data_IF_547439156338
#
_entry.id   IF_547439156338
#
_cell.length_a   1.000
_cell.length_b   1.000
_cell.length_c   1.000
_cell.angle_alpha   90.00
_cell.angle_beta   90.00
_cell.angle_gamma   90.00
#
_symmetry.space_group_name_H-M   'P 1'
#
loop_
_entity.id
_entity.type
_entity.pdbx_description
1 polymer ?
#
# COMPACT_ATOMS: atom_id res chain seq x y z
N UNK A 1 -21.12 11.24 4.44
CA UNK A 1 -20.91 9.86 4.36
C UNK A 1 -21.16 9.02 5.68
N UNK A 2 -21.80 8.02 4.92
CA UNK A 2 -22.07 6.78 6.76
C UNK A 2 -20.39 5.98 7.51
N UNK A 3 -19.99 6.15 8.40
CA UNK A 3 -18.95 5.62 8.97
C UNK A 3 -19.25 4.25 8.53
N UNK A 4 -20.62 3.59 9.14
CA UNK A 4 -20.32 2.21 9.09
C UNK A 4 -20.64 1.14 7.77
N UNK A 5 -20.86 2.22 7.01
CA UNK A 5 -20.70 1.21 5.33
C UNK A 5 -19.37 1.29 4.83
N UNK A 6 -18.55 2.89 4.95
CA UNK A 6 -17.24 2.48 5.44
C UNK A 6 -16.57 1.04 6.00
N UNK A 7 -17.02 1.25 6.59
CA UNK A 7 -16.43 0.34 7.71
C UNK A 7 -16.61 -1.10 6.97
N UNK A 8 -17.27 -1.76 6.38
CA UNK A 8 -17.76 -2.43 6.07
C UNK A 8 -17.08 -3.01 4.31
N UNK A 9 -16.79 -2.00 3.72
CA UNK A 9 -16.02 -2.03 2.72
C UNK A 9 -14.87 -2.16 2.87
N UNK A 10 -14.30 -1.35 4.04
CA UNK A 10 -12.36 -1.65 4.37
C UNK A 10 -12.58 -3.05 4.88
N UNK A 11 -13.53 -3.64 5.44
CA UNK A 11 -13.57 -4.99 6.05
C UNK A 11 -13.36 -6.27 5.04
N UNK A 12 -13.60 -5.90 3.77
CA UNK A 12 -14.16 -6.77 2.13
C UNK A 12 -13.12 -6.80 1.56
N UNK A 13 -12.25 -5.04 1.72
CA UNK A 13 -10.71 -5.29 0.75
C UNK A 13 -9.43 -6.45 1.41
N UNK A 14 -8.89 -7.36 1.09
CA UNK A 14 -7.92 -8.13 0.75
C UNK A 14 -6.75 -7.69 1.20
N UNK A 15 -6.59 -6.37 0.21
CA UNK A 15 -5.21 -5.81 0.22
C UNK A 15 -5.84 -4.47 0.42
N UNK A 16 -4.78 -3.74 1.39
CA UNK A 16 -4.46 -2.52 1.98
C UNK A 16 -3.55 -1.88 1.39
N UNK A 17 -3.90 -0.96 0.79
CA UNK A 17 -2.07 0.35 0.46
C UNK A 17 -2.55 1.85 1.26
N UNK A 18 -1.58 1.35 2.58
CA UNK A 18 -1.57 3.03 3.45
C UNK A 18 0.14 3.45 3.05
N UNK A 19 -0.12 4.96 2.19
CA UNK A 19 0.21 5.91 2.34
C UNK A 19 0.05 6.57 3.82
N UNK A 20 1.05 7.70 3.81
CA UNK A 20 1.71 9.07 4.65
C UNK A 20 -0.42 9.02 5.26
N UNK A 21 -0.53 9.16 6.41
CA UNK A 21 -1.75 8.97 7.14
C UNK A 21 -1.73 10.41 8.29
N UNK A 22 -2.52 10.87 8.57
CA UNK A 22 -2.19 12.03 9.47
C UNK A 22 -3.24 12.02 10.45
N UNK A 23 -4.54 11.30 10.60
CA UNK A 23 -5.26 10.79 11.34
C UNK A 23 -4.73 9.50 11.81
N UNK A 24 -4.91 9.00 13.02
CA UNK A 24 -4.09 7.76 13.82
C UNK A 24 -4.85 7.02 13.73
N UNK A 25 -6.41 7.20 13.97
CA UNK A 25 -7.56 6.35 13.86
C UNK A 25 -7.25 5.92 12.33
N UNK A 26 -7.13 6.19 11.44
CA UNK A 26 -6.99 5.96 10.51
C UNK A 26 -5.56 4.57 10.04
N UNK A 27 -4.61 5.29 11.03
CA UNK A 27 -3.66 4.20 10.37
C UNK A 27 -3.45 2.98 11.68
N UNK A 28 -4.49 3.28 12.36
CA UNK A 28 -5.40 2.08 13.57
C UNK A 28 -5.49 1.06 12.76
N UNK A 29 -6.45 1.03 11.64
CA UNK A 29 -6.56 0.00 10.68
C UNK A 29 -5.52 -0.68 10.31
N UNK A 30 -4.81 -0.34 9.46
CA UNK A 30 -3.66 -1.22 9.38
C UNK A 30 -2.69 -1.97 10.68
N UNK A 31 -2.51 -0.94 11.53
CA UNK A 31 -1.61 -2.01 13.05
C UNK A 31 -2.70 -2.74 13.31
N UNK A 32 -3.94 -2.63 13.76
CA UNK A 32 -4.89 -3.58 14.00
C UNK A 32 -5.10 -4.91 13.62
N UNK A 33 -4.42 -5.12 12.80
CA UNK A 33 -4.94 -6.53 11.25
C UNK A 33 -3.36 -7.24 11.05
N UNK A 34 -2.40 -6.58 11.78
CA UNK A 34 -1.27 -7.13 12.26
C UNK A 34 -0.78 -7.87 13.54
N UNK A 35 -0.38 -9.57 13.16
CA UNK A 35 0.23 -10.38 14.74
C UNK A 35 0.94 -9.34 15.68
N UNK A 36 0.99 -9.45 16.96
CA UNK A 36 2.72 -9.02 17.45
C UNK A 36 3.08 -9.94 17.55
N UNK A 37 4.13 -9.29 17.85
CA UNK A 37 5.82 -10.08 17.54
C UNK A 37 6.37 -10.11 18.68
N UNK A 38 6.88 -11.59 19.28
CA UNK A 38 7.52 -11.55 20.37
C UNK A 38 9.41 -11.18 20.29
N UNK A 39 9.95 -10.17 20.75
CA UNK A 39 11.14 -9.99 20.84
C UNK A 39 11.78 -10.25 21.93
N UNK A 40 13.09 -10.92 21.52
CA UNK A 40 13.71 -11.68 22.68
C UNK A 40 14.98 -10.38 22.85
N UNK A 41 14.59 -9.98 24.23
CA UNK A 41 16.01 -8.63 24.40
C UNK A 41 17.02 -9.45 25.49
N UNK A 42 18.45 -9.74 25.64
CA UNK A 42 19.09 -10.21 26.31
C UNK A 42 19.79 -8.68 27.30
N UNK A 43 19.64 -9.12 28.42
CA UNK A 43 19.77 -7.88 29.62
C UNK A 43 21.13 -8.34 30.25
N UNK A 44 22.34 -7.76 29.90
CA UNK A 44 23.43 -8.18 31.25
C UNK A 44 23.06 -8.00 32.51
N UNK A 45 22.47 -8.39 33.43
CA UNK A 45 22.86 -7.99 35.04
C UNK A 45 23.87 -8.32 35.27
N UNK A 46 25.02 -7.22 36.26
CA UNK A 46 26.27 -7.69 36.83
C UNK A 46 25.76 -6.97 38.14
N UNK A 47 25.72 -8.00 39.29
CA UNK A 47 25.70 -7.69 40.70
C UNK A 47 27.26 -7.87 41.50
N UNK A 48 27.61 -6.88 42.41
CA UNK A 48 28.66 -7.56 43.24
C UNK A 48 27.86 -7.39 44.79
N UNK A 49 27.97 -8.63 45.13
CA UNK A 49 27.51 -7.94 47.09
C UNK A 49 28.68 -8.43 48.07
N UNK A 50 29.09 -7.58 48.62
CA UNK A 50 30.15 -7.66 49.79
C UNK A 50 29.63 -8.56 50.79
N UNK A 51 30.41 -9.11 51.38
CA UNK A 51 29.94 -10.23 52.76
C UNK A 51 30.55 -9.48 53.91
N UNK A 52 29.66 -9.46 54.75
CA UNK A 52 30.15 -8.94 56.04
C UNK A 52 30.57 -10.18 57.04
N UNK A 53 31.00 -10.85 56.42
CA UNK A 53 31.82 -12.02 57.61
C UNK A 53 33.60 -11.78 57.37
N UNK A 54 34.05 -11.43 59.14
CA UNK A 54 35.24 -11.14 59.30
C UNK A 54 36.30 -11.98 59.22
N UNK A 55 35.64 -13.60 59.35
CA UNK A 55 36.59 -14.51 59.04
C UNK A 55 36.28 -15.44 57.43
N UNK A 56 36.12 -14.91 57.12
CA UNK A 56 35.55 -15.20 55.62
C UNK A 56 36.55 -15.07 54.88
N UNK A 57 37.53 -15.72 53.61
CA UNK A 57 38.40 -15.57 53.25
C UNK A 57 38.49 -15.04 51.49
N UNK A 58 37.16 -14.37 51.53
CA UNK A 58 36.44 -13.73 50.35
C UNK A 58 36.10 -11.96 50.57
N UNK A 59 36.55 -11.31 50.19
CA UNK A 59 36.24 -9.99 50.25
C UNK A 59 35.05 -9.61 49.47
N UNK A 60 34.79 -9.86 48.11
CA UNK A 60 33.84 -9.76 47.31
C UNK A 60 33.51 -10.61 46.18
N UNK A 61 31.99 -10.89 46.05
CA UNK A 61 31.46 -11.91 45.29
C UNK A 61 30.73 -10.88 44.03
N UNK A 62 31.19 -10.77 42.87
CA UNK A 62 30.65 -10.71 42.03
C UNK A 62 29.92 -11.74 40.77
N UNK A 63 28.46 -11.38 40.57
CA UNK A 63 27.85 -12.02 39.82
C UNK A 63 27.75 -11.42 38.35
N UNK A 64 27.89 -12.23 37.58
CA UNK A 64 27.12 -11.73 36.00
C UNK A 64 26.18 -12.59 35.28
N UNK A 65 24.77 -12.38 35.00
CA UNK A 65 23.94 -13.38 34.62
C UNK A 65 23.72 -12.10 33.49
N UNK A 66 23.51 -12.94 32.55
CA UNK A 66 22.68 -12.65 30.97
C UNK A 66 20.95 -13.25 31.44
N UNK A 67 20.43 -12.32 31.55
CA UNK A 67 19.00 -12.16 31.76
C UNK A 67 18.31 -12.25 29.91
N UNK A 68 18.11 -13.19 29.18
CA UNK A 68 17.01 -12.98 28.27
C UNK A 68 15.22 -13.21 28.66
N UNK A 69 15.12 -12.12 28.22
CA UNK A 69 13.33 -11.67 28.84
C UNK A 69 12.55 -11.18 27.03
N UNK A 70 11.37 -12.22 27.14
CA UNK A 70 10.29 -11.84 26.01
C UNK A 70 9.73 -11.23 26.28
N UNK A 71 9.08 -10.05 25.24
CA UNK A 71 8.44 -8.82 25.26
C UNK A 71 7.48 -9.08 23.89
N UNK A 72 6.20 -9.25 24.02
CA UNK A 72 5.50 -8.94 23.00
C UNK A 72 5.00 -7.67 22.45
N UNK A 73 5.82 -7.24 21.43
CA UNK A 73 5.73 -5.88 20.70
C UNK A 73 4.76 -5.57 19.22
N UNK A 74 3.76 -4.69 19.05
CA UNK A 74 3.17 -4.59 17.67
C UNK A 74 4.14 -4.54 16.49
N UNK A 75 3.79 -5.50 15.40
CA UNK A 75 5.05 -5.35 14.25
C UNK A 75 5.29 -4.11 13.72
N UNK A 76 4.01 -3.16 13.64
CA UNK A 76 3.95 -1.82 13.15
C UNK A 76 3.34 -1.14 14.14
N UNK A 77 3.80 0.11 14.82
CA UNK A 77 3.12 1.14 15.17
C UNK A 77 2.46 2.26 14.05
N UNK A 78 1.32 2.91 14.61
CA UNK A 78 1.11 4.11 13.71
C UNK A 78 1.60 5.29 14.00
N UNK A 79 2.39 5.30 14.71
CA UNK A 79 3.48 6.47 14.38
C UNK A 79 4.27 6.07 13.06
N UNK A 80 5.00 5.13 12.99
CA UNK A 80 5.45 4.34 11.41
C UNK A 80 4.69 4.46 10.10
N UNK A 81 3.03 4.94 10.05
CA UNK A 81 2.18 5.19 8.80
C UNK A 81 2.48 6.61 8.91
N UNK A 82 2.37 7.46 10.09
CA UNK A 82 2.42 8.87 10.09
C UNK A 82 3.47 9.15 9.48
N UNK A 83 4.97 8.77 10.00
CA UNK A 83 6.20 9.25 9.56
C UNK A 83 6.48 8.77 8.40
N UNK A 84 5.97 7.92 7.73
CA UNK A 84 5.99 7.62 6.31
C UNK A 84 6.74 8.22 5.19
N UNK A 85 7.75 8.36 4.82
CA UNK A 85 8.45 9.38 3.86
C UNK A 85 7.63 9.42 2.29
N UNK A 86 7.83 10.63 1.44
CA UNK A 86 6.99 10.48 0.28
C UNK A 86 7.36 9.62 -0.58
N UNK A 87 6.43 9.16 -1.46
CA UNK A 87 6.38 7.73 -2.72
C UNK A 87 7.10 6.41 -1.53
N UNK A 88 6.96 6.30 -0.05
CA UNK A 88 6.92 5.18 0.77
C UNK A 88 5.26 4.40 1.27
N UNK A 89 5.31 3.47 1.49
CA UNK A 89 3.85 3.33 1.28
C UNK A 89 4.29 1.46 2.27
N UNK A 90 2.79 1.19 3.54
CA UNK A 90 3.12 -0.16 3.54
C UNK A 90 1.71 -0.85 2.87
N UNK A 91 1.84 -2.07 2.44
CA UNK A 91 0.80 -3.03 1.62
C UNK A 91 0.50 -3.93 2.71
N UNK A 92 -0.68 -4.07 3.09
CA UNK A 92 -1.08 -5.50 3.32
C UNK A 92 -1.45 -6.17 2.17
N UNK A 93 -1.04 -7.14 1.71
CA UNK A 93 -1.75 -8.03 0.75
C UNK A 93 -2.03 -9.26 1.32
N UNK A 94 -3.08 -9.85 0.55
CA UNK A 94 -3.49 -11.17 0.69
C UNK A 94 -4.09 -11.40 1.46
N UNK A 95 -4.71 -10.48 2.42
CA UNK A 95 -4.91 -10.46 3.84
C UNK A 95 -4.00 -11.19 4.70
N UNK A 96 -2.89 -10.76 4.71
CA UNK A 96 -1.97 -11.20 6.05
C UNK A 96 -0.38 -10.09 5.33
N UNK A 97 -0.02 -10.50 4.25
CA UNK A 97 1.34 -9.74 4.17
C UNK A 97 1.50 -8.99 3.63
N UNK A 98 2.32 -8.53 4.60
CA UNK A 98 2.84 -7.00 5.06
C UNK A 98 4.41 -6.55 3.89
N UNK A 99 4.38 -5.77 3.23
CA UNK A 99 5.18 -5.41 2.45
C UNK A 99 5.35 -3.71 2.39
N UNK A 100 6.63 -2.93 2.67
CA UNK A 100 7.36 -2.21 2.48
C UNK A 100 7.13 -1.30 1.24
N UNK A 101 6.45 -1.12 0.26
CA UNK A 101 6.58 -0.17 -0.89
C UNK A 101 7.27 0.76 -1.10
N UNK A 102 8.39 0.91 -2.02
CA UNK A 102 8.77 2.35 -2.57
C UNK A 102 8.40 2.40 -3.81
N UNK A 103 7.32 3.48 -3.63
CA UNK A 103 6.90 4.00 -5.20
C UNK A 103 8.08 5.23 -5.67
N UNK A 104 8.65 4.85 -6.74
CA UNK A 104 9.60 5.86 -7.71
C UNK A 104 8.73 7.29 -8.12
N UNK A 105 8.91 7.98 -7.66
CA UNK A 105 8.79 9.54 -8.28
C UNK A 105 9.07 9.49 -9.45
N UNK A 106 7.44 9.83 -10.01
CA UNK A 106 7.74 10.35 -11.28
C UNK A 106 8.64 11.59 -11.83
N UNK A 107 9.56 10.52 -12.72
CA UNK A 107 10.46 11.94 -13.59
C UNK A 107 9.62 12.66 -14.42
N UNK A 108 10.21 13.68 -14.29
CA UNK A 108 9.91 14.54 -15.46
C UNK A 108 10.26 14.08 -16.74
N UNK A 109 9.68 13.10 -17.00
CA UNK A 109 9.77 13.08 -18.76
C UNK A 109 9.03 13.93 -19.39
N UNK A 110 10.48 14.35 -20.31
CA UNK A 110 9.74 16.08 -20.59
C UNK A 110 9.50 15.62 -22.30
N UNK A 111 8.58 14.93 -22.08
CA UNK A 111 7.08 14.46 -23.53
C UNK A 111 5.85 13.68 -23.22
N UNK A 112 5.24 14.01 -23.94
CA UNK A 112 4.54 14.65 -25.21
C UNK A 112 3.36 15.42 -25.23
N UNK A 113 2.89 16.02 -24.04
CA UNK A 113 1.54 16.12 -24.19
C UNK A 113 1.20 17.25 -23.07
N UNK A 114 1.77 18.23 -22.47
CA UNK A 114 1.80 19.33 -22.10
C UNK A 114 2.21 20.70 -22.77
N UNK A 115 1.28 21.27 -23.24
CA UNK A 115 1.36 22.71 -23.87
C UNK A 115 2.24 24.11 -23.42
N UNK A 116 2.98 24.51 -23.70
CA UNK A 116 4.03 25.58 -23.38
C UNK A 116 3.35 26.64 -22.38
N UNK A 117 2.23 26.60 -23.20
CA UNK A 117 1.70 27.90 -22.72
C UNK A 117 -0.16 27.44 -22.19
N UNK A 118 -0.77 27.72 -21.40
CA UNK A 118 -2.08 28.03 -20.94
C UNK A 118 -3.30 28.80 -22.52
N UNK A 119 -2.15 29.43 -22.83
CA UNK A 119 -2.77 30.04 -24.30
C UNK A 119 -3.02 28.47 -25.65
N UNK A 120 -1.91 28.35 -25.50
CA UNK A 120 -2.11 27.48 -26.88
C UNK A 120 -3.14 26.03 -25.91
N UNK A 121 -3.41 25.86 -24.82
CA UNK A 121 -4.54 24.82 -24.51
C UNK A 121 -5.44 25.82 -24.90
N UNK A 122 -5.94 26.98 -24.70
CA UNK A 122 -7.26 27.53 -24.81
C UNK A 122 -7.46 27.60 -25.85
N UNK A 123 -6.66 27.79 -26.85
CA UNK A 123 -6.67 27.56 -28.54
C UNK A 123 -7.08 26.11 -28.96
N UNK A 124 -6.56 25.58 -28.49
CA UNK A 124 -6.62 23.96 -28.84
C UNK A 124 -8.31 23.27 -28.11
N UNK A 125 -8.59 23.94 -26.87
CA UNK A 125 -9.88 23.63 -26.40
C UNK A 125 -10.98 24.67 -27.47
N UNK A 126 -10.80 26.00 -27.51
CA UNK A 126 -11.53 26.76 -28.63
C UNK A 126 -11.81 25.95 -30.00
N UNK A 127 -11.42 25.09 -30.54
CA UNK A 127 -10.72 24.58 -31.75
C UNK A 127 -11.55 23.67 -31.66
N UNK A 128 -12.00 22.78 -30.14
CA UNK A 128 -12.03 21.44 -29.98
C UNK A 128 -13.78 21.58 -28.97
N UNK A 129 -13.73 22.76 -28.75
CA UNK A 129 -14.85 22.67 -28.10
C UNK A 129 -16.21 22.78 -28.63
N UNK A 130 -16.64 21.27 -28.90
CA UNK A 130 -18.07 20.74 -29.03
C UNK A 130 -18.67 21.12 -27.99
N UNK A 131 -19.71 21.89 -28.04
CA UNK A 131 -20.84 22.67 -26.44
C UNK A 131 -21.12 21.21 -25.90
N UNK A 132 -20.07 21.19 -24.53
CA UNK A 132 -20.65 20.01 -23.59
C UNK A 132 -21.55 20.14 -23.24
N UNK A 133 -22.92 19.86 -23.39
CA UNK A 133 -24.25 20.31 -23.37
C UNK A 133 -24.51 19.19 -22.17
N UNK A 134 -24.01 17.12 -22.53
CA UNK A 134 -24.67 16.68 -21.92
C UNK A 134 -23.31 15.36 -21.75
N UNK A 135 -22.49 15.55 -21.43
CA UNK A 135 -20.99 14.85 -20.85
C UNK A 135 -21.36 13.38 -20.45
N UNK A 136 -22.75 13.06 -19.36
CA UNK A 136 -23.05 11.93 -19.36
C UNK A 136 -23.81 10.90 -20.13
N UNK A 137 -23.97 11.69 -21.36
CA UNK A 137 -24.64 11.10 -22.69
C UNK A 137 -23.24 10.29 -23.42
N UNK A 138 -23.01 9.55 -23.17
CA UNK A 138 -21.97 8.66 -23.49
C UNK A 138 -21.51 8.52 -24.97
N UNK A 139 -21.22 9.64 -25.47
CA UNK A 139 -20.01 8.82 -26.92
C UNK A 139 -18.72 9.41 -26.97
N UNK A 140 -18.03 8.38 -26.58
CA UNK A 140 -16.67 8.56 -26.43
C UNK A 140 -15.87 9.76 -27.43
N UNK A 141 -14.65 10.38 -27.14
CA UNK A 141 -14.04 10.88 -28.30
C UNK A 141 -14.22 10.81 -29.51
N UNK A 142 -14.41 11.85 -30.15
CA UNK A 142 -14.45 11.40 -31.83
C UNK A 142 -13.68 10.77 -32.49
N UNK A 143 -12.17 11.48 -31.76
CA UNK A 143 -10.92 10.31 -32.50
C UNK A 143 -10.64 8.87 -32.46
N UNK A 144 -11.53 8.20 -31.08
CA UNK A 144 -11.83 6.87 -31.30
C UNK A 144 -12.65 6.33 -32.14
N UNK A 145 -13.75 7.21 -33.08
CA UNK A 145 -14.52 6.43 -33.50
C UNK A 145 -13.75 6.35 -35.16
N UNK A 146 -12.89 6.53 -35.45
CA UNK A 146 -12.51 6.88 -36.90
C UNK A 146 -11.11 5.97 -37.11
N UNK A 147 -10.28 5.34 -36.17
CA UNK A 147 -9.67 4.18 -36.21
C UNK A 147 -9.93 3.08 -36.48
N UNK A 148 -10.59 2.20 -37.15
CA UNK A 148 -10.74 0.95 -37.71
C UNK A 148 -10.10 0.00 -36.43
N UNK A 149 -10.56 -0.59 -35.91
CA UNK A 149 -9.91 -1.59 -34.34
C UNK A 149 -8.57 -2.61 -35.06
N UNK A 150 -7.91 -2.74 -34.25
CA UNK A 150 -6.36 -3.30 -35.35
C UNK A 150 -6.95 -4.38 -35.27
N UNK A 151 -6.28 -4.87 -36.25
CA UNK A 151 -6.73 -6.46 -37.20
C UNK A 151 -6.50 -7.68 -36.08
N UNK A 152 -5.33 -7.59 -35.14
CA UNK A 152 -5.38 -8.31 -34.18
C UNK A 152 -6.22 -8.60 -33.18
N UNK A 153 -7.20 -7.68 -32.63
CA UNK A 153 -8.27 -7.69 -32.21
C UNK A 153 -9.49 -7.88 -32.78
N UNK A 154 -9.76 -8.00 -33.89
CA UNK A 154 -10.93 -8.36 -35.13
C UNK A 154 -10.52 -10.05 -35.14
N UNK A 155 -9.50 -10.83 -35.08
CA UNK A 155 -9.23 -11.45 -35.42
C UNK A 155 -8.88 -12.46 -33.46
N UNK A 156 -8.91 -12.10 -32.55
CA UNK A 156 -8.98 -12.25 -31.25
C UNK A 156 -10.78 -12.38 -31.16
N UNK A 157 -11.39 -11.79 -31.51
CA UNK A 157 -12.70 -11.44 -31.23
C UNK A 157 -13.61 -12.78 -32.08
N UNK A 158 -13.44 -12.59 -33.31
CA UNK A 158 -13.29 -13.85 -34.41
C UNK A 158 -13.26 -15.59 -33.81
N UNK A 159 -12.31 -15.41 -32.84
CA UNK A 159 -11.74 -16.78 -32.53
C UNK A 159 -12.57 -16.91 -31.15
N UNK A 160 -12.42 -16.04 -30.44
CA UNK A 160 -13.55 -15.90 -29.25
C UNK A 160 -15.34 -16.28 -29.90
N UNK A 161 -15.80 -16.09 -30.83
CA UNK A 161 -17.02 -16.27 -31.03
C UNK A 161 -17.56 -17.86 -31.86
N UNK A 162 -15.67 -17.99 -32.58
CA UNK A 162 -15.96 -19.22 -33.22
C UNK A 162 -15.35 -20.73 -32.14
N UNK A 163 -14.98 -20.29 -31.00
CA UNK A 163 -14.95 -21.26 -30.08
C UNK A 163 -15.90 -21.32 -28.96
N UNK A 164 -16.95 -20.71 -29.11
CA UNK A 164 -18.31 -20.88 -27.82
C UNK A 164 -19.51 -21.70 -28.70
N UNK A 165 -19.17 -21.49 -30.39
CA UNK A 165 -20.14 -22.41 -31.04
C UNK A 165 -19.79 -23.52 -31.21
N UNK A 166 -18.39 -23.89 -30.44
CA UNK A 166 -18.10 -24.97 -30.76
C UNK A 166 -18.30 -26.41 -29.92
N UNK A 167 -18.75 -25.86 -28.20
CA UNK A 167 -18.34 -26.44 -27.07
C UNK A 167 -20.14 -27.00 -27.29
N UNK A 168 -21.09 -25.92 -27.46
CA UNK A 168 -22.70 -26.62 -27.15
C UNK A 168 -23.19 -27.39 -28.15
N UNK A 169 -22.12 -27.93 -29.18
CA UNK A 169 -22.93 -29.24 -29.54
C UNK A 169 -22.72 -30.62 -28.86
N UNK A 170 -21.72 -30.98 -28.00
CA UNK A 170 -21.79 -32.31 -27.30
C UNK A 170 -22.78 -32.22 -25.78
N UNK A 171 -24.00 -32.09 -25.61
CA UNK A 171 -24.44 -33.42 -24.43
C UNK A 171 -25.93 -33.74 -25.53
#
# INVERSE_FOLDING_TARGET
GNRAKAGQVIGNFNNLFMLRVRETITAELLTRQLPKVEVYTTSIVSGATDTSDPQGHTAFTSNTQDRITTTSVPLIEPAHVVNLPKGQAFALLEGGNLWKIRMPLPAPDADEAMPKDLQELAGYMRQHYVDAGDWWESQGLPALQHEALPADLLDDFKQMAFADTAEDGKA
#
